data_IF_202503989294
#
_entry.id   IF_202503989294
#
_cell.length_a   1.000
_cell.length_b   1.000
_cell.length_c   1.000
_cell.angle_alpha   90.00
_cell.angle_beta   90.00
_cell.angle_gamma   90.00
#
_symmetry.space_group_name_H-M   'P 1'
#
loop_
_entity.id
_entity.type
_entity.pdbx_description
1 polymer ?
#
# COMPACT_ATOMS: atom_id res chain seq x y z
N UNK A 1 -24.09 -40.87 17.77
CA UNK A 1 -22.81 -40.35 18.79
C UNK A 1 -22.26 -39.57 17.69
N UNK A 2 -22.87 -38.44 18.64
CA UNK A 2 -22.54 -36.96 17.91
C UNK A 2 -21.37 -36.46 18.54
N UNK A 3 -20.20 -36.10 18.10
CA UNK A 3 -19.26 -35.67 18.80
C UNK A 3 -19.32 -34.29 18.63
N UNK A 4 -19.67 -33.42 19.46
CA UNK A 4 -19.40 -32.02 19.44
C UNK A 4 -17.84 -31.65 20.31
N UNK A 5 -17.37 -31.24 19.62
CA UNK A 5 -16.22 -30.11 19.69
C UNK A 5 -16.06 -29.42 20.31
N UNK A 6 -16.33 -28.84 21.58
CA UNK A 6 -16.77 -27.58 22.22
C UNK A 6 -14.98 -26.84 22.15
N UNK A 7 -14.84 -25.73 21.23
CA UNK A 7 -13.91 -25.34 21.44
C UNK A 7 -14.11 -24.52 23.05
N UNK A 8 -12.79 -24.84 23.13
CA UNK A 8 -12.07 -23.89 24.61
C UNK A 8 -12.28 -22.53 23.77
N UNK A 9 -12.57 -21.37 24.46
CA UNK A 9 -12.30 -20.13 24.65
C UNK A 9 -11.03 -19.47 24.78
N UNK A 10 -10.31 -19.30 23.71
CA UNK A 10 -9.03 -18.50 23.18
C UNK A 10 -9.15 -17.65 24.33
N UNK A 11 -8.05 -17.41 25.45
CA UNK A 11 -7.61 -16.17 26.19
C UNK A 11 -7.74 -15.14 24.78
N UNK A 12 -8.62 -14.57 24.59
CA UNK A 12 -8.59 -12.99 23.71
C UNK A 12 -7.66 -11.74 24.29
N UNK A 13 -6.67 -12.05 24.06
CA UNK A 13 -5.81 -10.84 23.97
C UNK A 13 -6.76 -9.34 24.04
N UNK A 14 -6.45 -8.62 25.27
CA UNK A 14 -6.96 -7.35 25.21
C UNK A 14 -7.00 -6.78 24.07
N UNK A 15 -7.61 -6.37 23.25
CA UNK A 15 -7.77 -5.67 22.29
C UNK A 15 -6.85 -4.01 22.57
N UNK A 16 -5.79 -4.32 21.48
CA UNK A 16 -5.08 -2.49 21.71
C UNK A 16 -6.18 -1.13 21.26
N UNK A 17 -6.01 -0.57 22.36
CA UNK A 17 -6.60 0.83 22.52
C UNK A 17 -5.40 1.87 22.21
N UNK A 18 -5.53 3.25 21.90
CA UNK A 18 -4.87 4.16 21.33
C UNK A 18 -3.72 4.46 22.31
N UNK A 19 -4.52 4.56 23.81
CA UNK A 19 -3.65 4.54 25.20
C UNK A 19 -2.77 3.42 25.40
N UNK A 20 -3.32 2.19 25.07
CA UNK A 20 -2.02 0.63 25.34
C UNK A 20 -1.25 1.40 24.49
N UNK A 21 -1.21 1.71 22.91
CA UNK A 21 0.22 1.58 22.05
C UNK A 21 0.93 2.56 22.35
N UNK A 22 0.39 3.68 22.64
CA UNK A 22 1.06 4.93 22.88
C UNK A 22 1.95 4.84 24.16
N UNK A 23 1.47 4.43 25.27
CA UNK A 23 2.04 3.98 26.25
C UNK A 23 3.25 3.13 26.38
N UNK A 24 3.38 2.17 25.44
CA UNK A 24 4.24 1.15 25.09
C UNK A 24 5.14 1.82 24.61
N UNK A 25 5.34 3.62 23.97
CA UNK A 25 6.11 3.88 23.17
C UNK A 25 7.04 4.17 23.75
N UNK A 26 8.38 3.88 23.44
CA UNK A 26 9.79 4.70 23.79
C UNK A 26 9.64 6.26 24.68
N UNK A 27 9.17 6.71 23.21
CA UNK A 27 9.15 8.39 23.41
C UNK A 27 7.55 8.58 22.68
N UNK A 28 7.01 9.70 23.42
CA UNK A 28 5.97 9.91 22.81
C UNK A 28 5.56 11.82 23.17
N UNK A 29 5.03 12.13 22.51
CA UNK A 29 4.97 13.71 22.40
C UNK A 29 3.29 14.40 22.28
N UNK A 30 2.66 14.50 23.30
CA UNK A 30 1.29 15.11 22.75
C UNK A 30 1.10 16.52 22.68
N UNK A 31 2.48 17.33 22.12
CA UNK A 31 2.30 18.51 22.13
C UNK A 31 1.66 19.59 23.03
N UNK A 32 1.31 19.24 23.94
CA UNK A 32 0.78 20.28 25.15
C UNK A 32 1.58 20.85 25.28
N UNK A 33 3.07 20.33 25.80
CA UNK A 33 4.19 21.13 25.95
C UNK A 33 5.76 20.15 25.48
N UNK A 34 6.29 21.07 26.26
CA UNK A 34 8.08 20.34 26.13
C UNK A 34 8.40 18.74 26.16
N UNK A 35 7.49 18.17 26.99
CA UNK A 35 8.02 16.83 27.80
C UNK A 35 7.26 16.03 27.18
N UNK A 36 8.00 14.81 27.17
CA UNK A 36 7.45 13.23 26.90
C UNK A 36 6.23 13.03 27.97
N UNK A 37 5.39 12.23 27.72
CA UNK A 37 4.50 12.04 27.93
C UNK A 37 4.48 10.66 29.21
N UNK A 38 5.53 9.68 28.54
CA UNK A 38 5.82 8.88 28.50
C UNK A 38 6.33 8.83 30.24
N UNK A 39 7.24 9.75 30.57
CA UNK A 39 8.08 10.44 31.46
C UNK A 39 9.62 9.61 31.03
N UNK A 40 10.18 9.83 29.77
CA UNK A 40 11.46 9.37 29.75
C UNK A 40 12.22 10.46 29.21
N UNK A 41 11.80 11.77 30.11
CA UNK A 41 12.59 13.41 29.64
C UNK A 41 13.55 13.63 28.87
N UNK A 42 12.91 13.13 27.61
CA UNK A 42 13.88 13.42 26.27
C UNK A 42 12.58 14.76 26.20
N UNK A 43 13.05 16.41 26.84
CA UNK A 43 12.33 17.31 26.39
C UNK A 43 12.69 17.65 25.12
N UNK A 44 11.75 18.44 24.62
CA UNK A 44 11.55 19.44 23.15
C UNK A 44 12.55 20.71 23.31
N UNK A 45 13.00 21.26 22.55
CA UNK A 45 13.99 22.20 22.76
C UNK A 45 13.74 23.19 20.99
N UNK A 46 12.77 24.09 21.02
CA UNK A 46 12.64 25.02 19.93
C UNK A 46 13.70 25.25 19.13
N UNK A 47 14.01 25.39 17.90
CA UNK A 47 14.74 26.07 17.51
C UNK A 47 14.41 25.99 15.91
N UNK A 48 15.13 27.69 15.07
CA UNK A 48 14.81 28.22 13.73
C UNK A 48 13.60 29.14 14.29
N UNK A 49 12.60 29.06 13.48
CA UNK A 49 11.54 30.61 13.92
C UNK A 49 10.69 30.60 15.39
N UNK A 50 9.48 31.03 14.83
CA UNK A 50 8.20 30.54 16.31
C UNK A 50 7.89 29.28 16.29
N UNK A 51 7.82 28.74 17.36
CA UNK A 51 7.32 27.66 17.84
C UNK A 51 5.74 27.87 18.94
N UNK A 52 4.99 27.15 18.95
CA UNK A 52 3.83 27.62 19.92
C UNK A 52 3.30 26.25 20.26
N UNK A 53 3.41 25.76 21.73
CA UNK A 53 3.26 24.43 22.07
C UNK A 53 2.19 24.52 22.43
N UNK A 54 0.88 23.93 22.74
CA UNK A 54 -0.32 23.93 23.56
C UNK A 54 -1.14 24.52 23.09
N UNK A 55 -1.26 24.66 21.61
CA UNK A 55 -2.36 25.09 20.38
C UNK A 55 -3.44 24.24 20.38
N UNK A 56 -4.67 25.05 21.28
CA UNK A 56 -6.05 23.53 21.29
C UNK A 56 -6.51 23.64 19.94
N UNK A 57 -6.85 22.29 20.00
CA UNK A 57 -7.31 21.91 18.79
C UNK A 57 -9.25 22.10 18.79
N UNK A 58 -9.92 21.96 18.00
CA UNK A 58 -11.56 22.34 18.21
C UNK A 58 -12.32 21.48 17.65
N UNK A 59 -13.73 21.00 18.18
CA UNK A 59 -14.54 20.35 17.15
C UNK A 59 -14.33 18.87 17.11
N UNK A 60 -14.25 18.72 15.61
CA UNK A 60 -13.78 17.08 15.23
C UNK A 60 -11.96 17.42 15.38
N UNK A 61 -11.75 18.39 15.67
CA UNK A 61 -9.34 18.24 15.38
C UNK A 61 -9.53 17.83 16.96
N UNK A 62 -10.20 18.45 17.94
CA UNK A 62 -10.04 17.88 19.07
C UNK A 62 -10.53 16.37 19.19
N UNK A 63 -11.30 15.74 18.81
CA UNK A 63 -12.53 14.46 19.27
C UNK A 63 -11.26 13.51 18.41
N UNK A 64 -10.38 14.16 17.05
CA UNK A 64 -9.74 13.17 16.27
C UNK A 64 -8.63 12.76 17.28
N UNK A 65 -7.91 13.89 17.79
CA UNK A 65 -6.58 13.96 18.57
C UNK A 65 -6.95 12.82 19.73
N UNK A 66 -8.24 12.83 20.60
CA UNK A 66 -7.88 11.94 21.39
C UNK A 66 -8.35 10.81 21.06
N UNK A 67 -8.99 10.65 19.98
CA UNK A 67 -9.63 9.23 19.24
C UNK A 67 -8.08 8.31 18.79
N UNK A 68 -6.58 9.28 19.10
CA UNK A 68 -5.86 8.73 18.49
C UNK A 68 -4.43 8.61 19.50
N UNK A 69 -5.24 8.71 20.60
CA UNK A 69 -4.21 8.81 21.98
C UNK A 69 -3.49 10.26 22.21
N UNK A 70 -3.81 11.63 21.27
CA UNK A 70 -3.32 12.84 21.87
C UNK A 70 -4.44 13.25 22.79
N UNK A 71 -3.90 14.34 23.00
CA UNK A 71 -4.80 15.29 24.21
C UNK A 71 -5.42 16.36 24.25
N UNK A 72 -5.71 15.97 22.45
CA UNK A 72 -6.29 17.81 22.07
C UNK A 72 -5.86 19.17 21.99
N UNK A 73 -4.38 19.10 22.20
CA UNK A 73 -3.85 19.80 21.64
C UNK A 73 -2.62 19.74 20.90
N UNK A 74 -2.18 20.90 19.49
CA UNK A 74 -0.76 20.61 19.07
C UNK A 74 0.39 21.98 19.15
N UNK A 75 1.36 21.11 18.79
CA UNK A 75 2.51 22.45 18.48
C UNK A 75 2.17 22.60 17.04
N UNK A 76 2.16 24.66 17.32
CA UNK A 76 2.66 24.84 16.00
C UNK A 76 4.15 25.53 15.40
N UNK A 77 4.43 24.89 14.21
CA UNK A 77 5.54 25.20 13.56
C UNK A 77 5.64 26.16 12.54
N UNK A 78 6.45 27.56 12.65
CA UNK A 78 6.70 28.37 11.47
C UNK A 78 7.94 28.80 11.51
N UNK A 79 8.56 28.07 10.46
CA UNK A 79 9.95 28.15 9.76
C UNK A 79 10.48 27.36 10.78
N UNK A 80 10.29 26.40 11.67
CA UNK A 80 10.89 26.23 13.40
C UNK A 80 10.65 24.30 13.26
N UNK A 81 11.68 23.81 14.11
CA UNK A 81 11.83 22.77 14.82
C UNK A 81 11.90 22.17 16.08
N UNK A 82 11.93 21.26 16.77
CA UNK A 82 12.03 20.81 17.94
C UNK A 82 13.24 19.63 17.99
N UNK A 83 14.21 20.39 19.04
CA UNK A 83 15.39 19.22 18.95
C UNK A 83 14.95 18.65 20.20
N UNK A 84 15.23 17.41 20.41
CA UNK A 84 14.93 16.13 21.13
C UNK A 84 15.96 15.82 22.14
N UNK A 85 15.95 16.86 23.17
CA UNK A 85 16.64 16.60 25.05
C UNK A 85 18.23 16.44 24.79
N UNK A 86 18.96 16.33 23.62
CA UNK A 86 20.31 16.03 23.19
C UNK A 86 20.29 14.60 23.75
N UNK A 87 20.57 14.12 22.38
CA UNK A 87 21.27 12.74 22.55
C UNK A 87 22.45 12.34 23.31
N UNK A 88 23.01 12.50 24.23
CA UNK A 88 24.58 12.74 25.06
C UNK A 88 23.89 11.45 25.98
N UNK A 89 22.71 10.86 26.40
CA UNK A 89 22.84 9.60 26.87
C UNK A 89 22.18 8.30 26.26
N UNK A 90 22.15 8.60 24.89
CA UNK A 90 21.73 7.94 24.16
C UNK A 90 19.86 7.52 24.03
N UNK A 91 19.02 8.84 24.27
CA UNK A 91 17.88 8.77 24.32
C UNK A 91 17.01 8.76 22.68
N UNK A 92 16.38 7.91 22.54
CA UNK A 92 15.93 7.44 21.17
C UNK A 92 16.89 6.74 20.32
N UNK A 93 18.13 6.41 20.44
CA UNK A 93 19.16 5.96 19.78
C UNK A 93 18.89 4.04 19.67
N UNK A 94 17.94 4.29 18.29
CA UNK A 94 17.36 2.66 18.07
C UNK A 94 18.13 1.83 17.97
N UNK A 95 18.27 1.02 17.90
CA UNK A 95 19.16 -0.73 18.12
C UNK A 95 18.53 -2.06 17.50
N UNK A 96 18.83 -2.53 16.72
CA UNK A 96 17.84 -4.16 16.34
C UNK A 96 17.36 -3.66 15.23
N UNK A 97 16.63 -4.58 14.40
CA UNK A 97 16.40 -4.78 13.49
C UNK A 97 14.52 -4.29 12.64
N UNK A 98 14.18 -3.23 14.12
CA UNK A 98 12.58 -3.57 14.10
C UNK A 98 12.57 -1.64 14.89
N UNK A 99 11.81 -1.14 14.04
CA UNK A 99 10.64 -0.30 14.80
C UNK A 99 9.64 0.75 13.88
N UNK A 100 9.12 1.17 15.16
CA UNK A 100 8.10 2.13 14.27
C UNK A 100 8.09 3.18 14.82
N UNK A 101 7.65 4.66 14.09
CA UNK A 101 7.61 6.31 14.30
C UNK A 101 6.16 6.47 13.28
N UNK A 102 5.40 7.40 14.63
CA UNK A 102 4.29 7.57 14.00
C UNK A 102 4.37 9.67 14.01
N UNK A 103 3.83 10.22 13.24
CA UNK A 103 3.10 11.66 13.78
C UNK A 103 2.33 12.19 12.59
N UNK A 104 1.56 12.85 13.65
CA UNK A 104 0.68 13.30 13.05
C UNK A 104 0.08 14.85 12.86
N UNK A 105 0.26 14.71 11.35
CA UNK A 105 0.68 16.42 11.29
C UNK A 105 -0.38 16.70 10.35
N UNK A 106 -0.74 18.52 10.21
CA UNK A 106 -0.97 19.33 9.36
C UNK A 106 -0.30 20.21 8.60
N UNK A 107 -0.26 20.48 7.46
CA UNK A 107 0.89 21.20 6.59
C UNK A 107 -0.18 22.74 6.35
N UNK A 108 0.31 23.70 7.12
CA UNK A 108 -0.13 24.80 6.50
C UNK A 108 0.97 25.61 6.11
N UNK A 109 1.90 25.14 5.52
CA UNK A 109 2.67 25.95 4.51
C UNK A 109 2.65 26.06 3.50
N UNK A 110 2.99 26.82 2.33
CA UNK A 110 3.01 26.58 0.82
C UNK A 110 3.65 25.60 0.49
N UNK A 111 5.05 25.09 0.73
CA UNK A 111 5.89 24.13 0.80
C UNK A 111 6.14 23.23 1.30
N UNK A 112 6.19 22.17 0.54
CA UNK A 112 6.28 20.34 1.39
C UNK A 112 7.74 19.64 0.98
N UNK A 113 8.47 21.12 0.92
CA UNK A 113 10.23 20.32 0.97
C UNK A 113 10.14 20.36 2.48
N UNK A 114 9.68 19.49 3.16
CA UNK A 114 10.38 19.75 4.76
C UNK A 114 10.31 18.17 5.18
N UNK A 115 10.75 18.45 6.66
CA UNK A 115 10.97 17.11 7.30
C UNK A 115 9.83 16.65 8.40
N UNK A 116 9.37 15.90 8.86
CA UNK A 116 8.43 15.20 9.86
C UNK A 116 9.34 15.08 11.14
N UNK A 117 10.17 14.32 11.18
CA UNK A 117 11.16 13.68 11.94
C UNK A 117 11.92 12.86 11.16
N UNK A 118 13.34 13.17 12.20
CA UNK A 118 14.55 12.55 11.35
C UNK A 118 15.63 12.76 12.52
N UNK A 119 16.10 11.88 12.37
CA UNK A 119 17.97 11.41 13.25
C UNK A 119 19.09 10.87 11.62
N UNK A 120 19.13 11.87 11.15
CA UNK A 120 19.82 12.30 9.66
C UNK A 120 21.26 11.79 9.96
N UNK A 121 21.89 13.13 10.30
CA UNK A 121 23.85 13.16 10.08
C UNK A 121 23.96 13.04 8.91
N UNK A 122 23.73 12.74 7.82
CA UNK A 122 24.27 12.59 6.75
C UNK A 122 23.75 11.42 6.03
N UNK A 123 23.96 11.12 4.64
CA UNK A 123 23.57 9.99 3.92
C UNK A 123 23.94 8.52 4.62
N UNK A 124 25.23 8.81 4.93
CA UNK A 124 26.21 7.76 5.72
C UNK A 124 25.86 7.05 6.50
N UNK A 125 25.10 8.23 7.57
CA UNK A 125 24.79 7.58 8.70
C UNK A 125 23.11 7.54 9.21
N UNK A 126 21.85 8.45 8.75
CA UNK A 126 21.13 8.17 8.80
C UNK A 126 20.11 6.34 9.01
N UNK A 127 19.97 7.37 10.57
CA UNK A 127 19.04 5.79 11.10
C UNK A 127 17.60 5.85 9.71
N UNK A 128 16.86 6.80 10.16
CA UNK A 128 15.47 7.44 9.87
C UNK A 128 15.08 8.49 9.02
N UNK A 129 14.26 8.90 8.74
CA UNK A 129 14.01 10.03 8.25
C UNK A 129 12.38 10.09 7.27
N UNK A 130 11.32 11.31 7.89
CA UNK A 130 10.40 11.18 7.08
C UNK A 130 10.09 12.46 7.03
N UNK A 131 9.78 12.48 5.64
CA UNK A 131 10.31 13.65 4.89
C UNK A 131 8.73 13.91 3.94
N UNK A 132 8.36 15.14 3.71
CA UNK A 132 8.06 15.76 2.38
C UNK A 132 9.03 16.24 1.45
N UNK A 133 7.88 16.15 0.33
CA UNK A 133 8.81 16.53 -1.06
C UNK A 133 8.02 17.76 -1.96
N UNK A 134 7.79 18.69 -2.27
CA UNK A 134 6.78 18.86 -3.29
C UNK A 134 7.48 18.65 -4.93
N UNK A 135 6.26 17.96 -5.49
CA UNK A 135 6.21 17.48 -6.57
C UNK A 135 5.81 18.27 -7.94
N UNK A 136 6.11 17.90 -8.76
CA UNK A 136 5.41 18.69 -9.97
C UNK A 136 4.18 18.65 -10.28
N UNK A 137 3.77 19.60 -11.08
CA UNK A 137 2.11 19.83 -11.06
C UNK A 137 1.69 19.99 -9.51
N UNK A 138 2.03 20.18 -8.34
CA UNK A 138 1.40 20.66 -7.30
C UNK A 138 0.79 19.89 -6.18
N UNK A 139 1.88 17.80 -6.92
CA UNK A 139 1.16 17.05 -6.00
C UNK A 139 2.14 17.17 -4.50
N UNK A 140 2.25 16.26 -3.95
CA UNK A 140 3.42 16.24 -2.80
C UNK A 140 3.65 14.93 -2.74
N UNK A 141 4.66 14.67 -2.11
CA UNK A 141 5.42 13.04 -1.64
C UNK A 141 5.56 13.56 -0.20
N UNK A 142 5.04 11.94 0.31
CA UNK A 142 5.72 11.92 2.07
C UNK A 142 6.40 10.36 1.62
N UNK A 143 7.15 10.23 2.17
CA UNK A 143 9.15 9.59 2.06
C UNK A 143 9.24 8.98 3.54
N UNK A 144 9.80 7.84 3.50
CA UNK A 144 10.72 8.00 4.85
C UNK A 144 11.94 7.09 3.88
N UNK A 145 12.88 7.21 4.66
CA UNK A 145 14.80 6.51 4.49
C UNK A 145 14.70 6.05 5.88
N UNK A 146 14.92 4.25 6.14
CA UNK A 146 15.62 3.72 6.73
C UNK A 146 16.98 3.09 6.91
N UNK A 147 17.88 3.90 6.86
CA UNK A 147 19.15 2.91 7.29
C UNK A 147 19.54 1.62 8.02
N UNK A 148 20.28 0.53 7.41
CA UNK A 148 20.68 -0.65 8.51
C UNK A 148 22.12 -0.31 7.48
N UNK A 149 22.62 -1.76 8.59
CA UNK A 149 23.97 -1.91 8.15
C UNK A 149 24.01 -2.58 6.14
N UNK A 150 22.65 -3.48 5.51
CA UNK A 150 22.64 -3.60 4.46
C UNK A 150 22.56 -2.10 3.09
N UNK A 151 22.23 -0.81 3.85
CA UNK A 151 22.13 0.05 3.26
C UNK A 151 21.03 1.38 3.52
N UNK A 152 20.20 1.98 2.70
CA UNK A 152 18.87 2.53 2.72
C UNK A 152 17.84 2.12 1.80
N UNK A 153 16.72 1.58 2.52
CA UNK A 153 15.35 1.20 2.01
C UNK A 153 14.33 2.96 2.28
N UNK A 154 14.20 3.05 0.86
CA UNK A 154 12.95 4.08 1.03
C UNK A 154 11.37 3.85 0.49
N UNK A 155 10.60 4.36 1.09
CA UNK A 155 9.17 4.00 0.97
C UNK A 155 8.50 5.65 0.85
N UNK A 156 7.59 5.36 -0.04
CA UNK A 156 6.66 6.68 -0.20
C UNK A 156 5.46 6.83 -0.76
N UNK A 157 4.51 7.52 -0.76
CA UNK A 157 3.25 8.15 -1.25
C UNK A 157 2.80 9.13 -2.06
N UNK A 158 2.19 9.74 -2.56
CA UNK A 158 2.14 10.73 -3.57
C UNK A 158 0.48 11.08 -3.11
N UNK A 159 0.63 12.31 -2.49
CA UNK A 159 -0.50 13.14 -1.40
C UNK A 159 -1.52 13.90 -3.03
N UNK A 160 -2.59 14.14 -3.47
CA UNK A 160 -3.24 15.14 -4.28
C UNK A 160 -3.37 16.25 -4.16
N UNK A 161 -3.27 17.17 -4.97
CA UNK A 161 -3.37 18.67 -4.05
C UNK A 161 -4.72 18.66 -2.91
N UNK A 162 -5.69 18.44 -3.54
CA UNK A 162 -6.92 18.44 -2.60
C UNK A 162 -6.85 17.16 -0.99
N UNK A 163 -5.84 16.79 -0.90
CA UNK A 163 -5.46 16.07 0.77
C UNK A 163 -4.14 16.90 1.01
N UNK A 164 -3.90 17.21 0.79
CA UNK A 164 -2.65 18.05 1.15
C UNK A 164 -2.82 19.53 2.54
N UNK A 165 -3.96 19.64 2.45
CA UNK A 165 -4.60 20.68 3.36
C UNK A 165 -5.17 19.96 5.15
N UNK A 166 -5.61 18.40 5.01
CA UNK A 166 -5.84 18.06 5.98
C UNK A 166 -4.81 17.60 7.09
N UNK A 167 -5.48 17.05 8.21
CA UNK A 167 -4.47 16.25 8.94
C UNK A 167 -4.15 14.58 8.34
N UNK A 168 -2.83 14.87 8.57
CA UNK A 168 -2.49 13.14 8.38
C UNK A 168 -1.54 12.64 9.97
N UNK A 169 -2.08 10.82 9.82
CA UNK A 169 -1.26 10.15 10.61
C UNK A 169 -0.12 9.59 9.72
N UNK A 170 0.82 9.72 9.67
CA UNK A 170 2.17 8.65 9.13
C UNK A 170 3.18 7.91 10.36
N UNK A 171 3.01 6.98 9.50
CA UNK A 171 3.51 5.94 10.42
C UNK A 171 4.28 5.17 9.27
N UNK A 172 5.70 4.94 10.34
CA UNK A 172 7.09 3.94 9.54
C UNK A 172 7.46 2.85 9.88
N UNK A 173 6.79 1.70 9.58
CA UNK A 173 7.34 0.34 10.31
C UNK A 173 8.18 -0.20 9.75
N UNK A 174 9.70 -0.67 10.95
CA UNK A 174 10.73 -1.27 9.95
C UNK A 174 10.17 -2.47 10.72
N UNK A 175 10.44 -3.86 10.04
CA UNK A 175 10.28 -4.99 10.84
C UNK A 175 10.99 -6.27 10.13
N UNK A 176 12.27 -5.80 9.98
CA UNK A 176 13.24 -6.62 10.04
C UNK A 176 13.50 -7.38 8.75
N UNK A 177 12.69 -7.62 8.21
CA UNK A 177 12.78 -8.00 6.78
C UNK A 177 11.37 -6.94 5.66
N UNK A 178 11.22 -6.40 6.20
CA UNK A 178 10.48 -4.94 5.20
C UNK A 178 10.70 -3.44 5.86
N UNK A 179 10.54 -2.59 5.03
CA UNK A 179 10.12 -1.34 5.40
C UNK A 179 8.53 -1.22 4.72
N UNK A 180 7.27 -1.05 5.96
CA UNK A 180 6.42 -0.33 5.56
C UNK A 180 5.92 0.97 5.66
N UNK A 181 5.42 1.76 4.89
CA UNK A 181 4.53 3.60 5.08
C UNK A 181 2.99 3.21 5.17
N UNK A 182 2.76 3.93 6.35
CA UNK A 182 1.22 3.95 6.16
C UNK A 182 0.77 5.31 6.57
N UNK A 183 -0.34 5.28 5.38
CA UNK A 183 -0.75 7.06 5.87
C UNK A 183 -2.70 6.34 6.28
N UNK A 184 -2.94 7.52 7.39
CA UNK A 184 -4.35 7.64 7.44
C UNK A 184 -4.87 5.98 7.61
N UNK A 185 -3.76 5.34 8.42
CA UNK A 185 -3.66 3.92 8.98
C UNK A 185 -3.66 3.03 7.79
N UNK A 186 -3.97 3.05 6.70
CA UNK A 186 -3.99 2.12 5.85
C UNK A 186 -2.19 2.01 4.97
N UNK A 187 -1.61 0.77 4.55
CA UNK A 187 -0.56 0.33 4.25
C UNK A 187 -0.94 1.18 2.89
N UNK A 188 0.60 2.28 2.62
CA UNK A 188 0.60 2.58 1.45
C UNK A 188 1.26 2.49 0.57
N UNK A 189 2.87 1.82 1.24
CA UNK A 189 3.94 1.49 0.56
C UNK A 189 4.44 0.31 1.25
N UNK A 190 5.67 -0.22 0.63
CA UNK A 190 6.27 -1.35 1.58
C UNK A 190 7.65 -1.91 0.47
N UNK A 191 8.41 -2.03 1.03
CA UNK A 191 10.06 -2.67 0.03
C UNK A 191 10.84 -3.61 1.12
N UNK A 192 10.65 -4.81 0.58
CA UNK A 192 12.32 -5.74 0.99
C UNK A 192 13.22 -5.00 1.39
N UNK A 193 13.50 -5.22 3.02
CA UNK A 193 14.74 -4.47 3.52
C UNK A 193 15.11 -5.61 4.63
N UNK A 194 16.41 -5.73 5.24
CA UNK A 194 16.74 -6.17 6.09
C UNK A 194 17.82 -5.90 6.91
N UNK A 195 18.32 -6.06 7.82
CA UNK A 195 19.77 -5.99 8.19
C UNK A 195 19.46 -5.09 9.86
N UNK A 196 20.45 -4.63 10.39
CA UNK A 196 20.35 -4.19 11.79
C UNK A 196 20.35 -2.47 11.43
N UNK A 197 19.82 -2.20 12.25
CA UNK A 197 19.70 -0.55 12.07
C UNK A 197 21.04 0.32 12.41
N UNK A 198 21.31 1.25 11.59
CA UNK A 198 22.75 1.92 11.71
C UNK A 198 23.23 2.50 12.96
N UNK A 199 24.30 2.28 13.64
CA UNK A 199 24.94 2.37 14.47
C UNK A 199 24.31 4.51 15.13
N UNK A 200 23.74 4.30 16.39
CA UNK A 200 23.43 5.40 17.01
C UNK A 200 24.65 6.50 16.52
N UNK A 201 24.16 7.78 15.95
CA UNK A 201 24.48 9.09 15.63
C UNK A 201 24.61 9.89 16.80
N UNK A 202 25.67 10.63 17.03
CA UNK A 202 25.61 12.17 17.75
C UNK A 202 24.93 13.26 17.71
N UNK A 203 23.93 12.88 16.63
CA UNK A 203 22.87 13.51 15.87
C UNK A 203 21.87 13.94 16.27
N UNK A 204 21.24 14.87 17.04
CA UNK A 204 19.83 15.03 18.14
C UNK A 204 18.78 13.98 16.37
N UNK A 205 17.68 13.72 17.40
CA UNK A 205 16.89 14.17 17.00
C UNK A 205 16.20 14.76 16.78
N UNK A 206 15.23 15.46 15.35
CA UNK A 206 15.05 16.40 15.40
C UNK A 206 13.28 15.94 14.66
N UNK A 207 12.13 17.22 15.07
CA UNK A 207 10.73 17.11 14.70
C UNK A 207 10.68 18.08 14.25
N UNK A 208 9.96 18.27 12.92
CA UNK A 208 10.20 19.34 12.19
C UNK A 208 11.15 19.84 11.56
N UNK A 209 12.33 19.13 11.30
CA UNK A 209 13.50 19.62 10.54
C UNK A 209 14.65 18.15 10.28
N UNK A 210 15.93 18.79 9.67
CA UNK A 210 16.73 17.73 8.93
C UNK A 210 17.69 17.98 9.72
N UNK A 211 18.26 17.68 10.55
CA UNK A 211 19.46 17.45 11.24
C UNK A 211 20.66 17.26 10.24
N UNK A 212 21.27 18.06 9.41
CA UNK A 212 22.82 18.27 8.89
C UNK A 212 24.02 18.77 9.86
N UNK A 213 25.04 17.45 10.94
CA UNK A 213 25.87 18.36 11.49
C UNK A 213 24.94 18.93 12.91
N UNK A 214 25.66 20.36 12.89
CA UNK A 214 25.13 21.02 13.97
C UNK A 214 23.83 22.17 13.74
N UNK A 215 23.57 21.96 12.40
CA UNK A 215 22.40 22.79 11.28
C UNK A 215 20.98 22.02 10.99
N UNK A 216 20.18 22.55 11.35
CA UNK A 216 19.01 22.30 10.83
C UNK A 216 18.23 22.92 9.72
N UNK A 217 17.94 21.92 8.83
CA UNK A 217 17.41 22.57 7.61
C UNK A 217 15.70 22.02 7.12
N UNK A 218 15.29 22.61 6.20
CA UNK A 218 14.07 21.81 6.15
C UNK A 218 12.63 21.74 7.00
N UNK A 219 12.78 23.02 7.29
CA UNK A 219 12.18 23.30 8.47
C UNK A 219 10.97 23.48 8.26
N UNK A 220 9.87 22.59 9.23
CA UNK A 220 8.45 22.34 8.90
C UNK A 220 7.58 24.02 9.26
N UNK A 221 6.40 23.78 8.66
CA UNK A 221 5.25 25.23 8.72
C UNK A 221 3.69 24.62 8.90
N UNK A 222 3.14 24.90 9.92
CA UNK A 222 1.99 23.71 10.28
C UNK A 222 2.10 23.28 11.85
N UNK A 223 1.43 22.06 12.04
CA UNK A 223 0.84 21.52 13.22
C UNK A 223 1.14 20.04 13.15
N UNK A 224 2.03 19.78 14.45
CA UNK A 224 1.86 18.49 14.93
C UNK A 224 1.01 18.42 15.73
N UNK A 225 -0.11 17.18 15.80
CA UNK A 225 -0.34 16.90 17.23
C UNK A 225 -0.17 16.38 18.13
N UNK A 226 0.84 14.91 17.62
CA UNK A 226 1.74 14.16 18.45
C UNK A 226 2.66 13.53 17.50
N UNK A 227 3.62 12.75 18.77
CA UNK A 227 4.73 12.12 17.57
C UNK A 227 4.84 10.91 18.61
N UNK A 228 5.38 9.85 17.89
CA UNK A 228 5.72 8.61 18.92
C UNK A 228 6.46 7.81 18.21
N UNK A 229 7.70 7.02 19.11
CA UNK A 229 8.28 6.21 18.48
C UNK A 229 8.63 4.77 19.67
N UNK A 230 8.64 3.75 19.04
CA UNK A 230 8.35 2.40 19.36
C UNK A 230 9.91 1.60 18.99
N UNK A 231 10.68 0.98 19.62
CA UNK A 231 12.00 -0.05 19.83
C UNK A 231 11.11 -1.41 19.25
N UNK A 232 10.05 -1.39 18.25
CA UNK A 232 9.41 -2.72 17.96
C UNK A 232 8.26 -2.59 17.27
N UNK A 233 8.31 -3.39 15.61
CA UNK A 233 7.02 -3.03 15.07
C UNK A 233 5.84 -3.51 15.79
N UNK A 234 4.83 -2.29 15.37
CA UNK A 234 3.68 -2.73 15.91
C UNK A 234 2.93 -3.24 14.61
N UNK A 235 1.79 -4.13 15.21
CA UNK A 235 1.01 -4.89 14.26
C UNK A 235 -0.10 -3.60 13.09
N UNK A 236 -0.58 -4.45 12.11
CA UNK A 236 -1.01 -3.31 11.22
C UNK A 236 -2.20 -3.10 11.88
N UNK A 237 -2.89 -3.76 12.98
CA UNK A 237 -4.24 -3.40 13.96
C UNK A 237 -3.52 -2.27 14.69
N UNK A 238 -2.38 -2.52 15.67
CA UNK A 238 -2.14 -1.04 16.20
C UNK A 238 -2.07 0.47 15.48
N UNK A 239 -1.20 0.17 14.35
CA UNK A 239 -1.27 1.20 13.47
C UNK A 239 -2.86 1.98 13.17
N UNK A 240 -3.58 1.15 12.95
CA UNK A 240 -4.90 1.55 12.78
C UNK A 240 -5.49 2.13 13.69
N UNK A 241 -5.52 1.81 14.85
CA UNK A 241 -5.72 1.94 16.04
C UNK A 241 -5.22 4.08 16.59
N UNK A 242 -4.15 3.41 16.25
CA UNK A 242 -3.64 5.21 16.72
C UNK A 242 -3.87 6.22 15.71
N UNK A 243 -3.97 5.61 14.48
CA UNK A 243 -4.62 6.24 13.22
C UNK A 243 -6.28 6.84 13.72
N UNK A 244 -6.76 6.42 14.39
CA UNK A 244 -8.40 6.84 14.62
C UNK A 244 -9.53 6.15 13.70
N UNK A 245 -8.85 4.91 12.72
CA UNK A 245 -9.56 4.13 12.46
C UNK A 245 -10.67 3.22 13.20
N UNK A 246 -11.80 3.81 13.08
CA UNK A 246 -12.31 3.53 14.42
C UNK A 246 -13.01 2.48 13.64
N UNK A 247 -13.63 0.93 13.80
CA UNK A 247 -14.57 -0.30 13.40
C UNK A 247 -14.21 -0.85 12.44
N UNK A 248 -13.89 -2.28 12.50
CA UNK A 248 -13.41 -3.47 12.05
C UNK A 248 -12.53 -3.56 10.68
N UNK A 249 -12.15 -4.34 10.68
CA UNK A 249 -10.32 -4.56 9.50
C UNK A 249 -10.95 -4.84 8.12
N UNK A 250 -10.10 -4.65 7.52
CA UNK A 250 -10.32 -4.70 5.70
C UNK A 250 -11.48 -5.00 5.59
N UNK A 251 -12.26 -4.50 5.10
CA UNK A 251 -13.95 -3.93 4.40
C UNK A 251 -15.01 -3.62 5.30
N UNK A 252 -14.44 -3.01 6.57
CA UNK A 252 -15.61 -2.11 7.52
C UNK A 252 -15.56 -1.05 6.74
N UNK A 253 -14.89 -0.21 6.09
CA UNK A 253 -14.74 1.20 5.76
C UNK A 253 -16.30 1.92 5.09
N UNK A 254 -16.30 3.37 5.43
CA UNK A 254 -18.10 3.81 5.33
C UNK A 254 -18.67 3.46 3.82
N UNK A 255 -18.04 3.03 2.35
CA UNK A 255 -18.19 2.54 1.49
C UNK A 255 -17.90 1.53 1.16
N UNK A 256 -17.44 0.90 1.52
CA UNK A 256 -17.22 -0.35 1.49
C UNK A 256 -18.02 -1.71 1.46
N UNK A 257 -18.59 -2.17 -0.08
CA UNK A 257 -19.68 -3.03 -0.14
C UNK A 257 -19.29 -4.40 0.66
N UNK A 258 -20.65 -4.45 1.74
CA UNK A 258 -20.56 -5.70 2.31
C UNK A 258 -20.79 -7.11 1.21
N UNK A 259 -21.70 -7.25 0.29
CA UNK A 259 -21.98 -8.03 -0.54
C UNK A 259 -21.48 -8.09 -1.62
N UNK A 260 -20.86 -7.01 -2.28
CA UNK A 260 -20.31 -6.64 -3.81
C UNK A 260 -18.92 -6.83 -3.81
N UNK A 261 -18.40 -7.33 -4.57
CA UNK A 261 -16.81 -7.80 -4.43
C UNK A 261 -16.10 -6.31 -4.96
N UNK A 262 -15.04 -5.96 -4.06
CA UNK A 262 -14.01 -4.97 -4.08
C UNK A 262 -12.45 -5.55 -3.60
N UNK A 263 -11.40 -5.16 -4.27
CA UNK A 263 -10.26 -5.37 -4.33
C UNK A 263 -10.08 -4.78 -2.55
N UNK A 264 -9.11 -5.82 -1.54
CA UNK A 264 -8.59 -5.11 -0.11
C UNK A 264 -8.12 -3.41 -0.32
N UNK A 265 -7.55 -3.00 -1.23
CA UNK A 265 -7.19 -2.07 -1.32
C UNK A 265 -6.47 -1.51 -3.27
N UNK A 266 -6.37 -0.28 -3.40
CA UNK A 266 -6.13 0.06 -5.14
C UNK A 266 -7.42 0.17 -5.94
N UNK A 267 -7.20 0.53 -6.89
CA UNK A 267 -7.95 0.65 -8.05
C UNK A 267 -8.28 -0.73 -8.66
N UNK A 268 -9.78 -0.94 -9.24
CA UNK A 268 -10.45 -1.80 -9.91
C UNK A 268 -11.34 -1.87 -10.81
N UNK A 269 -11.52 -2.13 -12.13
CA UNK A 269 -12.71 -2.29 -13.20
C UNK A 269 -12.80 -3.37 -13.52
N UNK A 270 -13.05 -3.98 -15.00
CA UNK A 270 -13.46 -4.77 -15.40
C UNK A 270 -13.57 -5.87 -14.93
N UNK A 271 -14.39 -6.99 -14.69
CA UNK A 271 -14.43 -8.39 -14.46
C UNK A 271 -13.52 -8.60 -15.24
N UNK A 272 -12.83 -9.88 -15.15
CA UNK A 272 -12.12 -10.67 -16.56
C UNK A 272 -11.92 -12.31 -16.20
N UNK A 273 -11.46 -13.07 -17.13
CA UNK A 273 -11.37 -14.63 -16.43
C UNK A 273 -12.56 -15.08 -15.87
N UNK A 274 -13.79 -14.85 -16.12
CA UNK A 274 -15.17 -15.44 -15.43
C UNK A 274 -15.26 -16.88 -15.73
N UNK A 275 -14.72 -18.16 -14.46
CA UNK A 275 -14.67 -19.35 -15.18
C UNK A 275 -14.91 -20.10 -13.70
N UNK A 276 -15.81 -21.16 -14.35
CA UNK A 276 -16.13 -22.42 -12.82
C UNK A 276 -15.09 -23.39 -12.71
N UNK A 277 -14.31 -23.34 -12.29
CA UNK A 277 -13.95 -25.14 -12.03
C UNK A 277 -13.20 -25.42 -11.00
N UNK A 278 -13.46 -26.92 -10.92
CA UNK A 278 -13.47 -27.74 -9.74
C UNK A 278 -13.74 -26.73 -8.59
N UNK A 279 -14.92 -27.23 -8.63
CA UNK A 279 -15.86 -26.15 -6.99
C UNK A 279 -15.77 -24.69 -7.08
N UNK A 280 -15.17 -23.77 -7.36
CA UNK A 280 -14.77 -22.81 -7.47
C UNK A 280 -15.45 -22.31 -8.41
N UNK A 281 -15.70 -20.83 -7.83
CA UNK A 281 -15.66 -19.76 -9.09
C UNK A 281 -14.50 -18.24 -8.83
N UNK A 282 -14.08 -18.18 -10.42
CA UNK A 282 -12.98 -17.79 -10.66
C UNK A 282 -13.24 -16.62 -10.82
N UNK A 283 -13.38 -15.25 -9.79
CA UNK A 283 -12.78 -13.53 -10.80
C UNK A 283 -11.84 -12.79 -10.70
N UNK A 284 -11.13 -13.09 -12.16
CA UNK A 284 -10.47 -11.92 -12.57
C UNK A 284 -10.78 -10.69 -12.62
N UNK A 285 -9.91 -9.85 -12.33
CA UNK A 285 -10.27 -8.61 -12.42
C UNK A 285 -9.39 -7.58 -12.88
N UNK A 286 -9.42 -6.50 -14.15
CA UNK A 286 -8.63 -5.50 -14.29
C UNK A 286 -8.22 -4.55 -12.40
N UNK A 287 -6.51 -4.64 -12.50
CA UNK A 287 -6.12 -4.16 -11.13
C UNK A 287 -4.91 -2.89 -11.55
N UNK A 288 -5.22 -1.96 -10.40
CA UNK A 288 -3.59 -1.67 -10.20
C UNK A 288 -3.55 -2.06 -8.93
N UNK A 289 -1.64 -2.72 -8.96
CA UNK A 289 -1.58 -3.51 -7.99
C UNK A 289 -0.60 -1.95 -6.99
N UNK A 290 -0.63 -1.17 -8.07
CA UNK A 290 0.73 0.44 -7.61
C UNK A 290 0.46 1.37 -6.58
N UNK A 291 -1.76 1.25 -7.22
CA UNK A 291 -2.30 2.52 -7.10
C UNK A 291 -3.79 2.89 -6.78
N UNK A 292 -4.15 4.03 -6.67
CA UNK A 292 -5.83 3.85 -6.37
C UNK A 292 -6.45 4.86 -7.79
N UNK A 293 -5.74 4.66 -8.57
CA UNK A 293 -5.82 5.41 -10.05
C UNK A 293 -5.68 4.34 -11.13
N UNK A 294 -6.39 4.31 -12.38
CA UNK A 294 -5.59 3.85 -13.29
C UNK A 294 -4.63 4.19 -13.73
N UNK A 295 -3.75 2.58 -14.00
CA UNK A 295 -2.41 2.54 -14.11
C UNK A 295 -1.92 1.09 -14.17
N UNK A 296 -0.81 0.72 -14.58
CA UNK A 296 -0.16 -0.31 -14.26
C UNK A 296 -0.92 -1.89 -14.45
N UNK A 297 -2.02 -1.73 -15.51
CA UNK A 297 -3.05 -3.20 -15.49
C UNK A 297 -2.47 -4.37 -15.09
N UNK A 298 -2.90 -4.61 -14.57
CA UNK A 298 -3.12 -6.35 -13.97
C UNK A 298 -3.95 -7.02 -13.75
N UNK A 299 -4.12 -8.45 -13.93
CA UNK A 299 -5.46 -8.82 -13.51
C UNK A 299 -5.17 -9.78 -12.13
N UNK A 300 -5.87 -8.76 -11.13
CA UNK A 300 -6.52 -9.02 -9.47
C UNK A 300 -6.79 -10.61 -9.73
N UNK A 301 -6.78 -11.56 -8.88
CA UNK A 301 -7.48 -12.44 -8.73
C UNK A 301 -8.56 -12.97 -7.28
N UNK A 302 -9.90 -13.57 -7.03
CA UNK A 302 -10.58 -13.82 -6.07
C UNK A 302 -11.29 -15.18 -6.94
N UNK A 303 -11.48 -16.11 -5.71
CA UNK A 303 -12.32 -17.03 -6.01
C UNK A 303 -13.32 -17.45 -5.06
N UNK A 304 -14.54 -17.61 -5.08
CA UNK A 304 -15.79 -18.18 -4.34
C UNK A 304 -16.26 -19.46 -4.21
N UNK A 305 -16.87 -20.17 -3.58
CA UNK A 305 -17.55 -21.38 -3.73
C UNK A 305 -19.29 -20.68 -4.04
N UNK A 306 -19.45 -19.57 -4.03
CA UNK A 306 -21.23 -18.94 -3.96
C UNK A 306 -20.75 -17.62 -4.80
N UNK A 307 -20.35 -17.36 -5.09
CA UNK A 307 -20.16 -16.01 -5.42
C UNK A 307 -20.75 -14.56 -4.85
N UNK A 308 -20.74 -14.77 -3.29
CA UNK A 308 -20.94 -13.99 -2.20
C UNK A 308 -19.55 -14.08 -1.68
N UNK A 309 -19.44 -15.24 -0.87
CA UNK A 309 -17.82 -15.07 -0.48
C UNK A 309 -16.70 -15.27 -1.01
N UNK A 310 -15.87 -13.96 -0.86
CA UNK A 310 -14.65 -14.30 -2.04
C UNK A 310 -13.46 -13.91 -0.76
N UNK A 311 -12.40 -15.00 -1.41
CA UNK A 311 -11.41 -15.30 -1.24
C UNK A 311 -10.21 -14.48 -1.90
N UNK A 312 -9.90 -13.53 -1.45
CA UNK A 312 -8.33 -12.94 -2.45
C UNK A 312 -7.00 -13.94 -2.82
N UNK A 313 -6.56 -13.97 -3.55
CA UNK A 313 -5.62 -14.52 -4.32
C UNK A 313 -4.63 -13.47 -4.54
N UNK A 314 -3.53 -13.93 -4.93
CA UNK A 314 -2.04 -12.85 -5.49
C UNK A 314 -2.03 -13.04 -7.21
N UNK A 315 -1.52 -11.72 -7.21
CA UNK A 315 -2.14 -10.95 -9.08
C UNK A 315 -1.46 -12.08 -9.86
N UNK A 316 -2.62 -12.83 -10.91
CA UNK A 316 -2.13 -13.71 -11.95
C UNK A 316 -1.37 -13.34 -13.25
N UNK A 317 -1.94 -11.73 -14.08
CA UNK A 317 -1.49 -11.58 -14.76
C UNK A 317 -0.59 -10.35 -14.42
N UNK A 318 0.33 -9.60 -14.03
CA UNK A 318 1.18 -8.56 -13.39
C UNK A 318 1.69 -8.22 -15.50
N UNK A 319 1.27 -6.71 -15.41
CA UNK A 319 2.26 -5.96 -16.01
C UNK A 319 3.77 -6.30 -16.09
N UNK A 320 4.13 -6.51 -17.44
CA UNK A 320 5.26 -7.40 -17.55
C UNK A 320 6.04 -6.49 -18.99
N UNK A 321 7.45 -6.29 -18.72
CA UNK A 321 8.29 -5.91 -19.86
C UNK A 321 6.95 -4.57 -20.79
N UNK A 322 7.09 -3.60 -19.97
CA UNK A 322 6.00 -2.30 -20.35
C UNK A 322 4.81 -2.47 -21.37
N UNK A 323 4.11 -3.89 -21.21
CA UNK A 323 3.09 -4.73 -21.26
C UNK A 323 1.60 -4.85 -20.25
N UNK A 324 0.87 -4.19 -20.52
CA UNK A 324 0.05 -3.97 -19.50
C UNK A 324 -0.81 -5.39 -19.64
N UNK A 325 -1.89 -5.97 -18.52
CA UNK A 325 -2.25 -6.93 -18.93
C UNK A 325 -3.81 -6.52 -18.65
N UNK A 326 -4.65 -6.19 -20.16
CA UNK A 326 -5.94 -5.91 -20.22
C UNK A 326 -6.83 -6.50 -20.27
N UNK A 327 -7.99 -6.09 -20.04
CA UNK A 327 -9.74 -7.46 -19.89
C UNK A 327 -9.69 -8.40 -20.73
N UNK A 328 -9.89 -9.30 -20.79
CA UNK A 328 -10.43 -10.81 -21.53
C UNK A 328 -10.62 -11.57 -20.82
N UNK A 329 -10.90 -12.75 -21.00
CA UNK A 329 -12.05 -14.29 -20.53
C UNK A 329 -11.36 -15.32 -20.53
N UNK A 330 -11.59 -16.39 -19.58
CA UNK A 330 -10.72 -17.36 -19.29
C UNK A 330 -11.64 -18.92 -20.05
N UNK A 331 -10.86 -19.83 -20.21
CA UNK A 331 -11.77 -21.08 -20.46
C UNK A 331 -11.56 -22.21 -19.85
N UNK A 332 -12.03 -23.31 -19.56
CA UNK A 332 -11.73 -24.77 -19.26
C UNK A 332 -11.29 -25.46 -20.45
N UNK A 333 -9.93 -26.10 -20.63
CA UNK A 333 -9.71 -26.61 -22.11
C UNK A 333 -9.92 -28.16 -21.80
N UNK A 334 -11.36 -28.28 -21.40
CA UNK A 334 -11.37 -30.21 -20.89
C UNK A 334 -10.62 -31.26 -22.31
N UNK A 335 -10.67 -30.59 -23.36
CA UNK A 335 -9.40 -31.68 -24.47
C UNK A 335 -8.33 -31.24 -24.85
N UNK A 336 -7.97 -30.21 -24.16
CA UNK A 336 -6.19 -30.36 -24.01
C UNK A 336 -6.32 -29.85 -25.47
N UNK A 337 -7.06 -29.41 -26.08
CA UNK A 337 -6.85 -28.87 -27.42
C UNK A 337 -5.77 -27.85 -27.90
N UNK A 338 -5.37 -27.16 -26.84
CA UNK A 338 -3.94 -26.28 -27.08
C UNK A 338 -2.93 -27.22 -26.54
N UNK A 339 -3.20 -28.17 -26.02
CA UNK A 339 -1.58 -28.71 -25.86
C UNK A 339 -1.03 -28.41 -24.40
N UNK A 340 -1.60 -27.27 -23.68
CA UNK A 340 -1.03 -26.54 -22.31
C UNK A 340 -1.12 -27.65 -21.04
N UNK A 341 -2.19 -28.13 -21.33
CA UNK A 341 -2.48 -29.66 -20.16
C UNK A 341 -1.24 -30.53 -20.06
N UNK A 342 -1.09 -31.19 -18.96
CA UNK A 342 -0.01 -31.79 -18.44
C UNK A 342 -0.60 -33.42 -17.38
N UNK A 343 -0.28 -34.19 -17.57
CA UNK A 343 -0.91 -35.24 -16.57
C UNK A 343 -2.17 -35.21 -16.45
N UNK A 344 -2.84 -34.95 -17.46
CA UNK A 344 -4.59 -35.21 -17.47
C UNK A 344 -4.79 -34.13 -16.28
N UNK A 345 -4.19 -32.96 -16.34
CA UNK A 345 -4.30 -31.83 -15.77
C UNK A 345 -5.17 -31.13 -16.84
N UNK A 346 -6.56 -30.66 -17.01
CA UNK A 346 -7.00 -30.36 -17.59
C UNK A 346 -6.60 -28.30 -17.68
N UNK A 347 -5.72 -27.72 -18.71
CA UNK A 347 -5.66 -26.13 -18.07
C UNK A 347 -6.68 -25.16 -18.57
N UNK A 348 -6.58 -24.04 -17.28
CA UNK A 348 -7.36 -22.94 -17.84
C UNK A 348 -6.74 -22.34 -18.52
N UNK A 349 -7.20 -21.85 -19.73
CA UNK A 349 -6.52 -20.76 -21.02
C UNK A 349 -7.25 -19.63 -20.71
N UNK A 350 -6.43 -18.29 -20.34
CA UNK A 350 -6.79 -16.80 -20.23
C UNK A 350 -6.48 -16.30 -21.71
N UNK A 351 -7.60 -15.20 -22.33
CA UNK A 351 -6.97 -14.70 -23.84
C UNK A 351 -7.06 -13.26 -23.08
N UNK A 352 -6.32 -12.28 -23.12
CA UNK A 352 -5.96 -11.37 -22.49
C UNK A 352 -5.66 -10.25 -23.59
N UNK A 353 -5.51 -8.76 -23.34
CA UNK A 353 -5.50 -8.07 -24.52
C UNK A 353 -4.37 -7.59 -24.14
N UNK A 354 -2.77 -7.69 -24.62
CA UNK A 354 -1.41 -6.88 -23.87
C UNK A 354 -1.23 -5.12 -24.90
N UNK A 355 -1.34 -4.85 -23.50
CA UNK A 355 -1.49 -2.96 -24.22
C UNK A 355 0.15 -2.40 -24.20
N UNK A 356 0.56 -2.39 -25.01
CA UNK A 356 1.98 -1.02 -25.32
C UNK A 356 1.52 0.08 -25.29
N UNK A 357 1.62 0.37 -24.10
CA UNK A 357 1.67 2.15 -24.22
C UNK A 357 2.10 3.13 -24.75
N UNK A 358 3.66 2.61 -24.99
CA UNK A 358 4.61 3.33 -25.75
C UNK A 358 4.70 3.33 -27.34
N UNK A 359 3.78 2.39 -27.84
CA UNK A 359 3.70 2.07 -29.36
C UNK A 359 2.21 2.32 -29.80
N UNK A 360 1.28 2.59 -28.69
CA UNK A 360 -0.01 2.78 -28.99
C UNK A 360 -0.87 1.72 -29.64
N UNK A 361 -0.31 0.20 -28.90
CA UNK A 361 -0.70 -1.01 -29.68
C UNK A 361 -1.90 -1.73 -28.80
N UNK A 362 -2.88 -2.69 -29.13
CA UNK A 362 -3.42 -3.43 -28.61
C UNK A 362 -2.75 -4.79 -29.44
N UNK A 363 -3.37 -5.72 -28.90
CA UNK A 363 -2.62 -7.42 -29.49
C UNK A 363 -2.97 -8.19 -28.34
N UNK A 364 -3.83 -9.68 -28.66
CA UNK A 364 -4.29 -10.53 -28.71
C UNK A 364 -3.42 -11.34 -27.71
N UNK A 365 -3.63 -11.96 -26.32
CA UNK A 365 -2.47 -12.70 -26.49
C UNK A 365 -3.29 -14.10 -24.91
N UNK A 366 -2.19 -15.39 -24.85
CA UNK A 366 -2.61 -16.40 -24.30
C UNK A 366 -2.09 -16.54 -23.19
N UNK A 367 -2.80 -17.00 -21.63
CA UNK A 367 -1.77 -17.24 -21.11
C UNK A 367 -2.36 -19.03 -20.66
N UNK A 368 -1.99 -19.59 -19.69
CA UNK A 368 -2.16 -20.62 -19.24
C UNK A 368 -1.84 -21.17 -17.98
N UNK A 369 -2.89 -22.00 -16.90
CA UNK A 369 -3.05 -22.55 -15.86
C UNK A 369 -2.94 -23.53 -15.30
N UNK A 370 -2.39 -24.85 -14.67
CA UNK A 370 -2.22 -25.72 -14.40
C UNK A 370 -2.64 -26.07 -12.58
N UNK A 371 -2.63 -25.08 -12.19
CA UNK A 371 -2.89 -24.85 -10.66
C UNK A 371 -4.22 -24.21 -10.36
N UNK A 372 -5.25 -25.07 -11.41
CA UNK A 372 -6.73 -24.37 -11.42
C UNK A 372 -6.66 -22.72 -11.29
N UNK A 373 -5.58 -21.95 -11.76
CA UNK A 373 -5.95 -20.95 -12.48
C UNK A 373 -5.31 -19.85 -11.28
N UNK A 374 -4.48 -19.96 -10.00
CA UNK A 374 -3.75 -19.57 -9.04
C UNK A 374 -2.49 -18.83 -9.48
N UNK A 375 -1.45 -19.07 -10.62
CA UNK A 375 -0.82 -18.68 -11.36
C UNK A 375 -0.71 -19.13 -12.99
N UNK A 376 -0.34 -18.11 -13.55
CA UNK A 376 -0.60 -18.57 -15.17
C UNK A 376 1.11 -17.93 -15.96
N UNK A 377 0.99 -19.18 -16.75
CA UNK A 377 2.21 -18.66 -17.66
C UNK A 377 1.79 -18.14 -19.33
N UNK A 378 2.71 -17.08 -19.75
CA UNK A 378 2.41 -16.81 -21.00
C UNK A 378 2.82 -17.44 -22.13
N UNK A 379 2.07 -17.69 -23.12
CA UNK A 379 2.16 -18.67 -24.10
C UNK A 379 3.46 -18.08 -24.32
N UNK A 380 4.59 -18.41 -25.05
CA UNK A 380 5.86 -18.13 -25.59
C UNK A 380 5.60 -17.23 -27.12
N UNK A 381 4.75 -18.21 -27.66
CA UNK A 381 4.18 -17.43 -29.26
C UNK A 381 3.74 -16.04 -29.31
N UNK A 382 2.74 -15.45 -27.87
CA UNK A 382 2.18 -14.49 -27.75
C UNK A 382 2.92 -12.85 -28.92
N UNK A 383 2.21 -12.46 -29.33
CA UNK A 383 0.48 -12.24 -29.33
C UNK A 383 0.16 -13.31 -30.46
N UNK A 384 -1.17 -13.93 -30.12
CA UNK A 384 -1.84 -14.60 -31.07
C UNK A 384 -2.67 -14.11 -31.78
N UNK A 385 -3.19 -12.73 -32.23
CA UNK A 385 -3.66 -12.11 -32.79
C UNK A 385 -3.51 -10.25 -32.82
N UNK A 386 -2.92 -10.01 -33.51
CA UNK A 386 -2.41 -8.99 -34.11
C UNK A 386 -2.56 -8.35 -35.43
N UNK A 387 -3.71 -6.91 -35.40
CA UNK A 387 -4.31 -6.43 -36.56
C UNK A 387 -3.03 -5.04 -36.48
N UNK A 388 -2.05 -4.34 -35.83
CA UNK A 388 -1.44 -2.94 -35.58
C UNK A 388 -2.58 -2.32 -35.23
N UNK A 389 -3.05 -2.34 -34.16
CA UNK A 389 -4.88 -1.52 -34.02
C UNK A 389 -4.26 -0.74 -32.56
N UNK A 390 -4.52 0.59 -32.32
CA UNK A 390 -4.95 0.80 -30.89
C UNK A 390 -6.14 0.50 -30.42
N UNK A 391 -7.26 0.34 -30.90
CA UNK A 391 -8.44 -0.13 -30.34
C UNK A 391 -8.86 -1.47 -30.75
N UNK A 392 -8.13 -2.24 -30.53
CA UNK A 392 -8.56 -3.82 -30.62
C UNK A 392 -7.97 -4.38 -28.96
N UNK A 393 -9.21 -5.20 -28.67
CA UNK A 393 -9.41 -5.51 -27.60
C UNK A 393 -10.58 -6.22 -26.61
N UNK A 394 -9.87 -6.64 -25.87
CA UNK A 394 -11.38 -7.40 -24.73
C UNK A 394 -11.71 -9.02 -25.22
N UNK A 395 -10.73 -10.12 -25.59
CA UNK A 395 -11.57 -10.81 -26.03
C UNK A 395 -11.97 -11.86 -25.50
N UNK A 396 -13.39 -12.24 -26.00
CA UNK A 396 -14.32 -13.21 -25.15
C UNK A 396 -14.08 -14.74 -25.85
N UNK A 397 -13.45 -15.63 -25.39
CA UNK A 397 -13.14 -16.97 -25.87
C UNK A 397 -14.37 -17.90 -25.21
N UNK A 398 -14.30 -18.89 -26.23
CA UNK A 398 -15.86 -19.60 -25.93
C UNK A 398 -15.44 -20.73 -26.65
N UNK A 399 -15.89 -22.33 -26.15
CA UNK A 399 -15.90 -23.59 -26.76
C UNK A 399 -17.19 -23.28 -27.72
N UNK A 400 -17.51 -23.52 -29.43
CA UNK A 400 -18.39 -23.31 -29.67
C UNK A 400 -18.95 -24.87 -30.34
N UNK A 401 -19.81 -25.72 -29.90
CA UNK A 401 -19.73 -26.98 -29.48
C UNK A 401 -20.48 -27.46 -31.28
N UNK A 402 -21.12 -26.83 -32.08
CA UNK A 402 -21.27 -27.24 -32.96
C UNK A 402 -20.22 -27.58 -34.45
N UNK A 403 -19.27 -26.73 -34.72
CA UNK A 403 -18.04 -26.41 -35.54
C UNK A 403 -16.93 -26.99 -34.29
N UNK A 404 -17.00 -27.63 -33.19
CA UNK A 404 -16.02 -28.36 -32.64
C UNK A 404 -14.87 -27.36 -32.36
N UNK A 405 -14.90 -26.03 -32.06
CA UNK A 405 -13.93 -25.32 -32.46
C UNK A 405 -13.86 -23.96 -31.21
N UNK A 406 -12.48 -22.79 -30.97
CA UNK A 406 -13.24 -22.62 -30.18
C UNK A 406 -13.13 -20.76 -31.14
N UNK A 407 -14.21 -19.84 -30.50
CA UNK A 407 -14.51 -18.80 -30.72
C UNK A 407 -13.79 -17.31 -29.94
N UNK A 408 -13.52 -16.37 -30.78
CA UNK A 408 -13.00 -15.65 -29.78
C UNK A 408 -13.71 -14.46 -30.34
N UNK A 409 -14.08 -13.10 -29.58
CA UNK A 409 -14.95 -12.38 -29.95
C UNK A 409 -13.94 -10.99 -29.60
N UNK A 410 -13.56 -10.01 -30.08
CA UNK A 410 -12.69 -8.77 -30.17
C UNK A 410 -13.26 -7.90 -30.57
N UNK A 411 -13.01 -6.61 -29.72
CA UNK A 411 -13.82 -5.49 -30.32
C UNK A 411 -12.77 -4.42 -30.63
N UNK A 412 -13.26 -3.90 -31.89
CA UNK A 412 -12.58 -2.91 -32.78
C UNK A 412 -13.32 -1.73 -32.56
N UNK A 413 -12.63 -1.31 -30.96
CA UNK A 413 -13.29 -0.44 -29.99
C UNK A 413 -13.91 0.84 -31.22
N UNK A 414 -12.93 1.97 -31.61
CA UNK A 414 -12.91 2.90 -31.99
C UNK A 414 -14.31 2.70 -33.27
N UNK A 415 -14.00 1.67 -34.51
CA UNK A 415 -14.95 0.81 -35.17
C UNK A 415 -16.56 0.60 -34.83
N UNK A 416 -16.34 0.37 -33.45
CA UNK A 416 -17.93 0.24 -33.18
C UNK A 416 -18.00 -1.34 -33.75
N UNK A 417 -17.24 -2.14 -33.93
CA UNK A 417 -17.09 -3.55 -34.50
C UNK A 417 -16.98 -4.98 -33.55
N UNK A 418 -17.48 -5.85 -33.68
CA UNK A 418 -16.86 -7.30 -32.96
C UNK A 418 -16.44 -7.94 -34.18
N UNK A 419 -15.15 -8.39 -33.94
CA UNK A 419 -14.34 -9.41 -35.15
C UNK A 419 -14.44 -10.48 -34.07
N UNK A 420 -14.69 -11.22 -35.49
CA UNK A 420 -15.12 -12.98 -34.82
C UNK A 420 -13.89 -13.70 -35.51
N UNK A 421 -13.19 -14.29 -34.66
CA UNK A 421 -11.75 -15.50 -34.97
C UNK A 421 -12.15 -16.69 -34.73
N UNK A 422 -12.04 -17.78 -35.40
CA UNK A 422 -12.37 -19.14 -34.96
C UNK A 422 -10.48 -20.33 -34.85
N UNK A 423 -10.34 -21.28 -34.04
CA UNK A 423 -9.20 -21.73 -33.80
C UNK A 423 -9.89 -23.21 -33.18
N UNK A 424 -8.80 -23.82 -33.55
CA UNK A 424 -8.82 -25.42 -32.97
C UNK A 424 -7.96 -25.63 -31.74
N UNK A 425 -7.21 -24.95 -31.60
CA UNK A 425 -6.01 -24.75 -30.79
C UNK A 425 -5.75 -23.42 -29.42
N UNK A 426 -6.98 -22.45 -30.10
CA UNK A 426 -6.43 -21.36 -28.95
C UNK A 426 -5.06 -20.73 -29.48
N UNK A 427 -4.28 -20.80 -30.28
CA UNK A 427 -3.20 -20.66 -30.62
C UNK A 427 -3.12 -20.09 -32.25
N UNK A 428 -2.55 -18.73 -33.07
CA UNK A 428 -2.39 -18.28 -34.40
C UNK A 428 -2.88 -19.51 -35.07
#
# INVERSE_FOLDING_TARGET
MTVLLAFAPLETAAAATPDTVMRDAIAFWDMSGPNDANGANSVLTPTGGHVEFGVPLTGDDASASHKRGGDGHAVRLRDSSLIVGQGANGEVNLTGDRMTILVRFRNEGADWNTTLLSKHGGHDRLQYNLYCFAMHAGAAEIGTEIGSDRGLARTRVIIGRNEQTGWHDVAVRYAGTRVDLFLDGARVSSVGHSGELRPATDVPLVIGGEPTGNDDTRRFSGLIDHAAIWSRSLTDEEIRVISGVEGGGVYQERFRPQIHFSPPTNWLNDPNGLVFHDGEYHLFYQYNPFGNTWGHMSWGHAVSPDLLHWKHLPVTLPEEDGLMSFSGSAVVDAGNTSGFGRDGTPPIVAAYTAHDGAKHRQTQCVAWSLDRGRSFTKFEGNPVIDIHASDFRDPKVFWYAPDKRWVMIVALSNERKALFYGSSDLKP
#
